data_IF_154180895290
#
_entry.id   IF_154180895290
#
_cell.length_a   1.000
_cell.length_b   1.000
_cell.length_c   1.000
_cell.angle_alpha   90.00
_cell.angle_beta   90.00
_cell.angle_gamma   90.00
#
_symmetry.space_group_name_H-M   'P 1'
#
loop_
_entity.id
_entity.type
_entity.pdbx_description
1 polymer ?
#
# COMPACT_ATOMS: atom_id res chain seq x y z
N UNK A 1 20.74 -3.88 5.33
CA UNK A 1 19.77 -3.15 3.84
C UNK A 1 20.16 -4.24 2.85
N UNK A 2 18.87 -5.03 2.52
CA UNK A 2 18.38 -5.50 1.23
C UNK A 2 18.16 -4.77 0.00
N UNK A 3 18.68 -6.00 -0.59
CA UNK A 3 18.23 -5.35 -2.50
C UNK A 3 16.78 -6.11 -2.85
N UNK A 4 16.15 -5.33 -3.31
CA UNK A 4 14.83 -6.33 -3.68
C UNK A 4 14.75 -6.12 -5.37
N UNK A 5 14.31 -6.77 -6.15
CA UNK A 5 14.28 -6.98 -7.49
C UNK A 5 13.43 -8.05 -7.88
N UNK A 6 12.10 -6.80 -8.08
CA UNK A 6 10.61 -7.18 -8.63
C UNK A 6 10.30 -7.26 -10.33
N UNK A 7 9.55 -8.41 -10.89
CA UNK A 7 9.35 -8.20 -12.43
C UNK A 7 7.94 -9.01 -12.26
N UNK A 8 7.02 -7.80 -13.17
CA UNK A 8 5.72 -9.07 -13.53
C UNK A 8 5.65 -8.57 -15.00
N UNK A 9 5.77 -9.67 -15.51
CA UNK A 9 4.77 -9.28 -17.25
C UNK A 9 3.67 -10.23 -17.19
N UNK A 10 2.54 -9.64 -17.62
CA UNK A 10 1.44 -9.75 -18.20
C UNK A 10 1.35 -10.37 -19.61
N UNK A 11 2.25 -11.34 -19.68
CA UNK A 11 2.29 -11.96 -20.58
C UNK A 11 0.02 -12.46 -21.65
N UNK A 12 -0.34 -11.85 -22.52
CA UNK A 12 -1.35 -11.98 -23.05
C UNK A 12 -1.62 -13.68 -23.57
N UNK A 13 -2.52 -14.02 -22.81
CA UNK A 13 -2.56 -16.02 -23.14
C UNK A 13 -4.63 -16.21 -23.44
N UNK A 14 -5.07 -14.92 -23.91
CA UNK A 14 -6.64 -15.22 -24.40
C UNK A 14 -6.58 -16.22 -25.56
N UNK A 15 -7.78 -17.03 -25.49
CA UNK A 15 -8.26 -17.89 -26.87
C UNK A 15 -8.48 -16.31 -27.71
N UNK A 16 -7.89 -17.10 -29.28
CA UNK A 16 -7.83 -16.32 -30.60
C UNK A 16 -9.33 -16.98 -30.72
N UNK A 17 -10.56 -16.27 -30.37
CA UNK A 17 -12.09 -15.97 -30.79
C UNK A 17 -12.25 -15.11 -32.07
N UNK A 18 -13.45 -16.04 -32.95
CA UNK A 18 -13.19 -14.96 -34.03
C UNK A 18 -13.67 -13.74 -33.90
N UNK A 19 -14.22 -13.01 -32.82
CA UNK A 19 -14.23 -11.85 -32.00
C UNK A 19 -12.91 -11.23 -31.96
N UNK A 20 -12.16 -11.97 -31.15
CA UNK A 20 -10.87 -11.35 -30.55
C UNK A 20 -9.95 -10.90 -31.96
N UNK A 21 -10.17 -11.78 -32.96
CA UNK A 21 -9.23 -11.52 -34.25
C UNK A 21 -10.05 -10.49 -35.03
N UNK A 22 -11.64 -10.00 -34.84
CA UNK A 22 -11.85 -8.68 -35.78
C UNK A 22 -11.60 -7.82 -35.06
N UNK A 23 -10.86 -7.81 -33.80
CA UNK A 23 -10.81 -6.97 -32.94
C UNK A 23 -9.56 -6.42 -32.82
N UNK A 24 -8.30 -7.41 -33.03
CA UNK A 24 -7.03 -7.58 -33.26
C UNK A 24 -6.69 -6.63 -34.98
N UNK A 25 -7.35 -6.81 -35.85
CA UNK A 25 -8.03 -6.62 -37.36
C UNK A 25 -8.35 -4.72 -37.31
N UNK A 26 -9.38 -4.68 -36.67
CA UNK A 26 -9.84 -2.89 -36.41
C UNK A 26 -8.64 -2.48 -36.43
N UNK A 27 -7.95 -2.46 -34.75
CA UNK A 27 -7.14 -1.95 -34.04
C UNK A 27 -5.20 -2.01 -34.78
N UNK A 28 -5.09 -2.74 -35.98
CA UNK A 28 -3.96 -2.86 -36.58
C UNK A 28 -2.81 -3.75 -35.98
N UNK A 29 -3.16 -4.70 -34.91
CA UNK A 29 -2.81 -5.71 -33.93
C UNK A 29 -2.23 -6.99 -34.64
N UNK A 30 -1.66 -7.45 -34.76
CA UNK A 30 -0.88 -9.30 -35.07
C UNK A 30 -0.92 -9.42 -33.39
N UNK A 31 -0.84 -10.93 -33.68
CA UNK A 31 -1.42 -11.83 -32.42
C UNK A 31 0.41 -11.79 -32.03
N UNK A 32 1.03 -11.55 -32.25
CA UNK A 32 2.90 -11.49 -31.91
C UNK A 32 3.27 -9.70 -31.62
N UNK A 33 2.23 -8.81 -31.92
CA UNK A 33 2.08 -7.82 -31.21
C UNK A 33 1.41 -7.58 -29.74
N UNK A 34 0.39 -8.41 -29.66
CA UNK A 34 -0.05 -8.71 -28.33
C UNK A 34 0.59 -9.43 -27.20
N UNK A 35 1.38 -10.41 -27.83
CA UNK A 35 1.94 -11.41 -26.77
C UNK A 35 3.61 -10.67 -26.27
N UNK A 36 4.37 -10.05 -27.61
CA UNK A 36 5.07 -9.15 -26.90
C UNK A 36 5.24 -7.88 -26.60
N UNK A 37 3.50 -6.82 -26.66
CA UNK A 37 3.10 -5.28 -25.82
C UNK A 37 2.90 -6.03 -24.53
N UNK A 38 3.58 -6.77 -23.96
CA UNK A 38 2.43 -7.37 -22.72
C UNK A 38 3.18 -6.46 -21.58
N UNK A 39 2.33 -5.88 -20.80
CA UNK A 39 3.02 -4.38 -19.84
C UNK A 39 3.64 -5.48 -18.78
N UNK A 40 4.64 -4.67 -18.36
CA UNK A 40 5.67 -5.19 -18.05
C UNK A 40 6.19 -3.79 -16.44
N UNK A 41 5.78 -5.02 -15.19
CA UNK A 41 6.39 -3.82 -14.27
C UNK A 41 7.57 -4.25 -13.47
N UNK A 42 8.33 -3.44 -13.93
CA UNK A 42 10.32 -3.65 -12.97
C UNK A 42 10.62 -2.21 -12.31
N UNK A 43 11.43 -3.25 -11.28
CA UNK A 43 11.88 -1.65 -10.05
C UNK A 43 12.99 -2.91 -9.21
N UNK A 44 13.92 -2.54 -9.27
CA UNK A 44 15.09 -2.70 -8.31
C UNK A 44 14.77 -1.53 -7.06
N UNK A 45 14.71 -2.06 -5.98
CA UNK A 45 14.78 -1.08 -4.86
C UNK A 45 15.79 -1.44 -3.28
N UNK A 46 16.50 -0.62 -2.67
CA UNK A 46 16.59 -0.72 -1.28
C UNK A 46 16.14 -0.72 -0.38
N UNK A 47 15.65 -1.45 0.68
CA UNK A 47 14.95 -1.28 2.00
C UNK A 47 15.93 -1.65 2.98
N UNK A 48 16.26 -0.39 4.12
CA UNK A 48 16.42 -1.22 5.53
C UNK A 48 15.27 -0.83 6.08
N UNK A 49 15.22 -2.16 7.30
CA UNK A 49 15.05 -1.45 8.59
C UNK A 49 14.37 -0.18 8.67
N UNK A 50 13.17 0.08 9.01
CA UNK A 50 12.61 1.25 9.43
C UNK A 50 12.60 2.27 8.34
N UNK A 51 12.47 1.88 7.07
CA UNK A 51 12.69 2.59 5.90
C UNK A 51 11.18 3.01 5.85
N UNK A 52 10.35 4.29 5.35
CA UNK A 52 9.33 4.47 4.75
C UNK A 52 9.47 4.33 3.15
N UNK A 53 8.71 3.32 2.52
CA UNK A 53 9.19 3.41 1.02
C UNK A 53 7.71 3.80 0.37
N UNK A 54 7.71 4.72 -0.59
CA UNK A 54 6.20 5.27 -1.07
C UNK A 54 6.29 4.42 -2.53
N UNK A 55 5.32 3.90 -2.95
CA UNK A 55 4.98 3.90 -4.60
C UNK A 55 3.53 4.51 -5.23
N UNK A 56 4.50 5.86 -5.62
CA UNK A 56 3.59 6.55 -6.62
C UNK A 56 3.64 6.76 -8.10
N UNK A 57 1.94 7.34 -8.16
CA UNK A 57 2.05 6.89 -10.09
C UNK A 57 0.72 6.97 -10.01
N UNK A 58 -0.20 7.36 -11.82
CA UNK A 58 -1.57 7.52 -11.89
C UNK A 58 -2.13 6.17 -11.75
N UNK A 59 -3.50 6.19 -11.52
CA UNK A 59 -4.32 5.14 -11.76
C UNK A 59 -3.95 4.00 -13.10
N UNK A 60 -3.95 2.56 -12.31
CA UNK A 60 -3.46 1.49 -13.73
C UNK A 60 -2.32 1.79 -14.22
N UNK A 61 -0.96 2.13 -13.51
CA UNK A 61 0.14 2.18 -13.88
C UNK A 61 0.69 0.69 -12.64
N UNK A 62 0.14 0.13 -12.30
CA UNK A 62 0.82 -1.24 -11.85
C UNK A 62 1.31 -0.95 -10.13
N UNK A 63 1.43 -0.50 -9.46
CA UNK A 63 1.47 0.05 -8.21
C UNK A 63 1.13 -0.67 -7.36
N UNK A 64 0.25 -1.66 -7.47
CA UNK A 64 -0.68 -2.53 -6.39
C UNK A 64 -0.08 -3.79 -7.09
N UNK A 65 0.62 -4.05 -9.01
CA UNK A 65 1.04 -5.51 -8.71
C UNK A 65 2.79 -5.26 -8.08
N UNK A 66 3.05 -3.92 -8.21
CA UNK A 66 5.00 -3.98 -7.84
C UNK A 66 4.67 -4.15 -6.19
N UNK A 67 4.01 -3.66 -5.32
CA UNK A 67 3.60 -3.78 -4.11
C UNK A 67 3.56 -5.33 -3.61
N UNK A 68 2.21 -5.88 -4.73
CA UNK A 68 2.02 -7.64 -4.44
C UNK A 68 3.47 -8.36 -4.62
N UNK A 69 4.66 -8.08 -5.89
CA UNK A 69 5.79 -8.81 -5.84
C UNK A 69 6.58 -8.16 -5.07
N UNK A 70 6.59 -6.74 -4.14
CA UNK A 70 7.65 -6.68 -3.07
C UNK A 70 7.08 -7.59 -1.92
N UNK A 71 5.75 -7.61 -1.61
CA UNK A 71 5.59 -8.52 -0.53
C UNK A 71 6.01 -10.23 -0.48
N UNK A 72 5.69 -10.50 -1.87
CA UNK A 72 6.17 -12.00 -1.76
C UNK A 72 7.92 -11.97 -1.82
N UNK A 73 8.92 -10.85 -1.59
CA UNK A 73 10.54 -10.93 -1.15
C UNK A 73 10.24 -10.64 0.11
N UNK A 74 9.33 -10.61 1.00
CA UNK A 74 9.26 -10.29 2.26
C UNK A 74 9.10 -11.55 3.06
N UNK A 75 9.23 -12.28 3.94
CA UNK A 75 9.38 -13.15 4.47
C UNK A 75 7.28 -12.88 5.10
N UNK A 76 6.61 -14.07 4.79
CA UNK A 76 5.00 -13.94 5.37
C UNK A 76 5.03 -13.51 6.79
N UNK A 77 5.52 -14.42 7.80
CA UNK A 77 5.82 -14.14 9.40
C UNK A 77 5.99 -12.58 9.77
N UNK A 78 6.56 -12.02 8.69
CA UNK A 78 7.46 -10.54 9.26
C UNK A 78 6.68 -9.35 8.70
N UNK A 79 5.56 -9.82 7.60
CA UNK A 79 4.87 -8.80 7.04
C UNK A 79 3.15 -8.90 7.46
N UNK A 80 2.58 -8.04 7.33
CA UNK A 80 1.48 -7.41 7.12
C UNK A 80 0.96 -6.57 6.34
N UNK A 81 -0.19 -7.14 5.37
CA UNK A 81 -1.02 -6.66 4.70
C UNK A 81 -2.19 -5.60 5.34
N UNK A 82 -2.73 -4.79 4.79
CA UNK A 82 -3.90 -4.11 5.33
C UNK A 82 -4.96 -4.48 4.72
N UNK A 83 -4.86 -5.41 3.15
CA UNK A 83 -6.09 -5.65 2.89
C UNK A 83 -5.99 -7.26 3.39
N UNK A 84 -5.31 -7.60 3.76
CA UNK A 84 -5.48 -8.97 4.76
C UNK A 84 -6.16 -8.91 6.35
N UNK A 85 -6.39 -7.98 6.91
CA UNK A 85 -7.01 -6.94 7.83
C UNK A 85 -8.76 -7.72 8.38
N UNK A 86 -8.95 -7.95 9.05
CA UNK A 86 -10.27 -8.65 9.27
C UNK A 86 -11.40 -7.56 9.93
N UNK A 87 -12.31 -7.31 9.24
CA UNK A 87 -13.14 -6.32 10.26
C UNK A 87 -14.44 -6.84 10.86
N UNK A 88 -13.70 -7.54 12.61
CA UNK A 88 -14.95 -8.15 13.21
C UNK A 88 -15.96 -7.38 13.88
N UNK A 89 -17.22 -7.90 13.91
CA UNK A 89 -18.57 -8.15 14.43
C UNK A 89 -18.95 -8.42 15.44
N UNK A 90 -18.33 -9.24 15.98
CA UNK A 90 -18.17 -9.72 17.64
C UNK A 90 -17.80 -8.42 18.62
N UNK A 91 -17.03 -7.92 18.87
CA UNK A 91 -16.45 -7.23 19.74
C UNK A 91 -15.91 -5.33 18.76
N UNK A 92 -16.20 -4.46 20.17
CA UNK A 92 -15.75 -2.74 19.71
C UNK A 92 -14.35 -2.54 18.89
N UNK A 93 -13.90 -1.69 18.14
CA UNK A 93 -12.43 -1.34 17.60
C UNK A 93 -11.48 -1.40 18.79
N UNK A 94 -11.62 -0.62 20.38
CA UNK A 94 -11.16 -1.14 21.00
C UNK A 94 -10.48 -2.48 21.56
N UNK A 95 -11.49 -3.11 21.87
CA UNK A 95 -11.51 -4.56 21.86
C UNK A 95 -10.36 -5.80 20.86
N UNK A 96 -10.32 -4.92 19.65
CA UNK A 96 -9.09 -5.63 18.60
C UNK A 96 -8.01 -5.06 19.15
N UNK A 97 -7.68 -4.46 20.28
CA UNK A 97 -6.13 -4.04 20.23
C UNK A 97 -5.94 -4.39 21.60
N UNK A 98 -4.50 -4.83 22.29
CA UNK A 98 -3.97 -5.35 23.40
C UNK A 98 -4.42 -4.80 24.51
N UNK A 99 -3.96 -5.32 25.99
CA UNK A 99 -4.69 -4.93 27.21
C UNK A 99 -4.49 -3.55 27.74
N UNK A 100 -3.25 -2.91 26.97
CA UNK A 100 -2.93 -1.41 27.12
C UNK A 100 -4.20 -0.48 26.40
N UNK A 101 -4.84 0.04 27.28
CA UNK A 101 -5.93 0.54 27.19
C UNK A 101 -5.35 2.42 26.33
N UNK A 102 -4.07 2.65 26.97
CA UNK A 102 -3.64 4.02 26.51
C UNK A 102 -2.71 3.88 25.04
N UNK A 103 -2.31 2.67 25.27
CA UNK A 103 -1.40 2.74 24.14
C UNK A 103 -2.19 2.00 22.52
N UNK A 104 -3.25 1.52 22.87
CA UNK A 104 -4.55 1.04 22.33
C UNK A 104 -4.75 2.33 21.41
N UNK A 105 -5.04 3.57 22.61
CA UNK A 105 -6.18 5.23 21.65
C UNK A 105 -4.71 5.69 20.84
N UNK A 106 -3.68 5.60 22.00
CA UNK A 106 -2.40 6.02 21.05
C UNK A 106 -2.56 5.45 19.47
N UNK A 107 -2.24 4.19 19.55
CA UNK A 107 -2.16 3.87 18.17
C UNK A 107 -3.60 4.55 17.32
N UNK A 108 -4.85 4.50 17.73
CA UNK A 108 -5.85 4.60 16.85
C UNK A 108 -6.24 6.26 16.89
N UNK A 109 -5.24 7.09 17.79
CA UNK A 109 -5.21 8.47 17.22
C UNK A 109 -4.01 8.93 16.78
N UNK A 110 -3.04 8.30 16.22
CA UNK A 110 -1.97 8.23 15.51
C UNK A 110 -2.43 7.89 13.63
N UNK A 111 -3.67 7.01 13.62
CA UNK A 111 -4.41 7.13 12.34
C UNK A 111 -5.89 8.01 12.14
N UNK A 112 -5.86 8.36 13.40
CA UNK A 112 -7.03 9.64 12.52
C UNK A 112 -8.21 8.74 13.47
N UNK A 113 -8.16 8.06 14.21
CA UNK A 113 -9.14 7.09 14.61
C UNK A 113 -9.85 7.33 15.81
N UNK A 114 -10.15 8.57 16.53
CA UNK A 114 -10.20 8.59 17.73
C UNK A 114 -11.29 9.28 18.53
N UNK A 115 -12.73 9.41 17.71
CA UNK A 115 -13.84 9.58 18.29
C UNK A 115 -14.06 8.03 18.73
N UNK A 116 -14.95 8.83 19.52
CA UNK A 116 -15.45 7.87 20.97
C UNK A 116 -16.77 7.03 19.98
N UNK A 117 -17.00 7.49 19.34
CA UNK A 117 -18.14 6.89 18.47
C UNK A 117 -18.04 5.26 17.98
N UNK A 118 -16.84 5.57 17.07
CA UNK A 118 -15.92 4.68 16.02
C UNK A 118 -15.13 4.19 17.19
N UNK A 119 -14.71 3.74 18.02
CA UNK A 119 -13.95 3.51 18.80
C UNK A 119 -14.73 2.29 20.05
N UNK A 120 -15.94 2.83 19.98
CA UNK A 120 -17.25 2.00 21.20
C UNK A 120 -17.88 0.94 19.94
N UNK A 121 -17.60 1.15 18.53
CA UNK A 121 -18.58 0.27 17.73
C UNK A 121 -17.42 -0.68 17.07
N UNK A 122 -18.82 -1.52 16.33
CA UNK A 122 -17.64 -2.27 15.95
C UNK A 122 -17.08 -2.56 14.31
N UNK A 123 -15.74 -2.59 14.24
CA UNK A 123 -14.89 -2.62 12.86
C UNK A 123 -15.75 -2.66 11.57
N UNK A 124 -16.87 -4.37 11.98
CA UNK A 124 -17.32 -4.29 10.74
C UNK A 124 -18.80 -2.89 9.84
N UNK A 125 -18.92 -2.22 11.33
CA UNK A 125 -20.39 -1.09 10.82
C UNK A 125 -19.66 0.40 10.94
N UNK A 126 -17.96 0.57 10.70
CA UNK A 126 -17.68 1.74 10.73
C UNK A 126 -17.75 2.48 9.27
N UNK A 127 -17.35 3.52 8.57
CA UNK A 127 -17.59 3.65 7.41
C UNK A 127 -16.10 3.33 6.47
N UNK A 128 -16.64 2.93 5.22
CA UNK A 128 -15.35 2.79 4.96
C UNK A 128 -13.57 3.12 4.68
N UNK A 129 -13.40 4.74 5.08
CA UNK A 129 -12.10 5.88 5.40
C UNK A 129 -12.30 5.06 7.36
N UNK A 130 -13.23 4.98 7.44
CA UNK A 130 -12.71 4.40 9.11
C UNK A 130 -12.27 3.23 9.59
N UNK A 131 -12.77 2.03 8.34
CA UNK A 131 -12.57 0.94 8.15
C UNK A 131 -11.11 0.47 7.57
N UNK A 132 -10.36 1.35 7.00
CA UNK A 132 -9.14 1.77 6.13
C UNK A 132 -8.21 1.97 7.14
N UNK A 133 -8.77 2.82 8.03
CA UNK A 133 -8.16 3.66 9.38
C UNK A 133 -7.98 2.99 10.60
N UNK A 134 -8.66 2.17 10.77
CA UNK A 134 -8.49 0.96 11.69
C UNK A 134 -8.01 -0.36 10.99
N UNK A 135 -7.97 -0.66 9.90
CA UNK A 135 -6.92 -1.87 9.07
C UNK A 135 -5.49 -1.30 9.50
N UNK A 136 -5.09 -0.01 8.98
CA UNK A 136 -3.82 0.73 9.03
C UNK A 136 -3.51 0.60 10.93
N UNK A 137 -4.51 0.86 11.85
CA UNK A 137 -3.79 0.77 13.50
C UNK A 137 -3.82 -0.44 13.29
N UNK A 138 -4.38 -1.81 13.73
CA UNK A 138 -4.39 -3.11 13.47
C UNK A 138 -3.03 -3.44 12.99
N UNK A 139 -1.96 -2.98 11.62
CA UNK A 139 -1.43 -3.45 11.39
C UNK A 139 0.17 -2.68 11.89
N UNK A 140 -0.38 -1.47 12.14
CA UNK A 140 0.75 -0.44 13.14
C UNK A 140 1.10 -1.33 14.47
N UNK A 141 0.42 -2.05 15.22
CA UNK A 141 -0.22 -2.84 16.79
C UNK A 141 0.34 -4.05 16.31
N UNK A 142 0.43 -4.97 15.16
CA UNK A 142 0.78 -5.84 14.81
C UNK A 142 2.29 -6.62 15.88
N UNK A 143 2.90 -5.70 15.61
CA UNK A 143 4.41 -5.85 16.10
C UNK A 143 5.54 -6.59 15.11
N UNK A 144 4.68 -6.59 13.40
CA UNK A 144 5.76 -6.90 12.64
C UNK A 144 6.38 -6.08 11.87
N UNK A 145 7.58 -6.46 11.51
CA UNK A 145 8.47 -5.20 10.84
C UNK A 145 8.52 -4.75 9.55
N UNK A 146 7.14 -5.32 8.75
CA UNK A 146 7.21 -5.18 7.78
C UNK A 146 5.57 -4.65 7.55
N UNK A 147 5.02 -3.46 7.27
CA UNK A 147 3.50 -3.38 6.86
C UNK A 147 3.50 -2.09 5.95
N UNK A 148 2.40 -3.14 4.76
CA UNK A 148 1.97 -3.27 3.63
C UNK A 148 0.69 -2.65 3.53
N UNK A 149 1.05 -1.39 2.64
CA UNK A 149 -0.50 -0.89 2.25
C UNK A 149 -0.62 -0.56 0.68
N UNK A 150 -1.69 -1.12 0.29
CA UNK A 150 -2.33 -0.08 -0.90
C UNK A 150 -3.51 0.89 -0.50
N UNK A 151 -3.17 1.48 -2.07
CA UNK A 151 -4.35 2.84 -1.55
C UNK A 151 -4.57 3.65 0.20
N UNK A 152 -3.14 3.45 0.00
CA UNK A 152 -2.95 4.40 1.46
C UNK A 152 -3.37 5.97 1.16
N UNK A 153 -4.40 6.27 2.28
CA UNK A 153 -5.23 7.23 2.58
C UNK A 153 -5.98 7.98 1.40
N UNK A 154 -6.30 6.94 0.43
CA UNK A 154 -7.23 7.04 -0.68
C UNK A 154 -8.81 7.56 -0.43
N UNK A 155 -8.62 7.02 0.14
CA UNK A 155 -10.18 7.41 0.70
C UNK A 155 -10.67 8.38 1.40
N UNK A 156 -9.87 9.66 2.26
CA UNK A 156 -9.51 10.70 3.05
C UNK A 156 -9.05 11.76 2.38
N UNK A 157 -9.92 12.55 3.17
CA UNK A 157 -10.07 14.62 2.66
C UNK A 157 -8.83 14.50 2.89
N UNK A 158 -7.99 15.36 2.40
CA UNK A 158 -6.68 16.00 1.89
C UNK A 158 -6.36 16.78 3.58
N UNK A 159 -6.78 17.14 4.54
CA UNK A 159 -6.50 17.56 5.46
C UNK A 159 -6.10 16.66 6.27
N UNK A 160 -6.85 15.37 6.40
CA UNK A 160 -7.22 14.10 7.13
C UNK A 160 -6.10 13.36 7.02
N UNK A 161 -6.10 12.89 5.30
CA UNK A 161 -4.58 12.12 4.77
C UNK A 161 -3.46 12.73 4.78
N UNK A 162 -2.73 14.37 5.02
CA UNK A 162 -1.69 14.83 5.53
C UNK A 162 -1.25 14.57 6.74
N UNK A 163 -2.32 14.65 7.90
CA UNK A 163 -2.56 14.38 9.34
C UNK A 163 -2.12 13.04 9.56
N UNK A 164 -2.91 12.10 8.93
CA UNK A 164 -2.55 10.67 9.28
C UNK A 164 -1.22 10.21 9.02
N UNK A 165 -0.75 10.73 7.51
CA UNK A 165 0.83 10.52 6.89
C UNK A 165 1.91 11.18 7.98
N UNK A 166 1.67 12.06 8.01
CA UNK A 166 2.62 12.76 9.13
C UNK A 166 2.68 12.14 10.31
N UNK A 167 1.43 11.58 11.34
CA UNK A 167 1.45 10.74 12.53
C UNK A 167 2.06 9.06 12.32
N UNK A 168 1.59 8.77 11.02
CA UNK A 168 1.64 7.32 10.31
C UNK A 168 3.67 7.35 10.32
N UNK A 169 4.32 8.32 10.04
CA UNK A 169 5.70 8.51 9.84
C UNK A 169 6.23 8.67 11.28
N UNK A 170 5.72 9.63 12.06
CA UNK A 170 5.99 9.08 13.18
C UNK A 170 6.05 8.08 14.26
N UNK A 171 5.15 7.52 14.28
CA UNK A 171 4.83 5.88 14.71
C UNK A 171 5.50 5.04 14.12
N UNK A 172 5.80 5.11 12.83
CA UNK A 172 6.64 3.66 12.12
C UNK A 172 8.40 4.11 12.39
N UNK A 173 8.71 5.22 13.10
CA UNK A 173 10.03 5.82 12.83
C UNK A 173 10.83 5.61 14.49
N UNK A 174 9.64 5.40 15.35
CA UNK A 174 9.81 5.59 16.71
C UNK A 174 9.28 4.09 16.50
N UNK A 175 8.95 3.03 15.53
CA UNK A 175 8.37 1.50 16.15
C UNK A 175 9.73 1.03 15.12
N UNK A 176 10.16 1.37 14.67
CA UNK A 176 11.40 0.75 13.79
C UNK A 176 10.46 0.06 12.69
N UNK A 177 9.59 0.23 12.14
CA UNK A 177 8.62 -0.28 11.51
C UNK A 177 8.96 0.13 9.99
N UNK A 178 9.11 -1.03 9.04
CA UNK A 178 9.12 -0.51 7.76
C UNK A 178 8.03 -0.42 6.99
N UNK A 179 7.95 0.72 6.60
CA UNK A 179 6.72 0.37 5.46
C UNK A 179 6.56 1.08 4.44
N UNK A 180 5.49 -0.03 3.48
CA UNK A 180 5.68 -0.13 2.13
C UNK A 180 4.07 0.41 1.48
N UNK A 181 4.15 1.34 1.00
CA UNK A 181 2.71 1.57 0.64
C UNK A 181 3.14 2.64 -0.42
N UNK A 182 1.40 1.80 -0.96
CA UNK A 182 1.25 2.36 -2.36
C UNK A 182 -0.04 3.32 -2.77
N UNK A 183 -0.07 4.48 -3.61
CA UNK A 183 -1.00 5.23 -3.47
C UNK A 183 -1.12 6.64 -4.96
N UNK A 184 -1.80 6.91 -5.09
CA UNK A 184 -2.24 7.78 -5.87
C UNK A 184 -1.49 9.20 -5.57
N UNK A 185 -1.88 9.17 -4.60
CA UNK A 185 -1.55 10.62 -3.52
C UNK A 185 -0.49 11.57 -3.80
N UNK A 186 -0.09 12.02 -4.38
CA UNK A 186 1.16 13.05 -4.23
C UNK A 186 1.16 14.10 -3.11
N UNK A 187 -0.04 14.79 -2.35
CA UNK A 187 -0.19 15.81 -1.60
C UNK A 187 0.12 15.63 -0.48
N UNK A 188 0.30 14.32 0.09
CA UNK A 188 0.66 14.02 1.30
C UNK A 188 2.36 13.22 1.52
N UNK A 189 2.96 13.44 0.49
CA UNK A 189 4.09 12.77 0.67
C UNK A 189 5.57 14.12 1.07
N UNK A 190 5.42 15.49 1.33
CA UNK A 190 5.78 16.57 2.43
C UNK A 190 5.51 15.43 4.21
N UNK A 191 4.28 15.50 4.34
CA UNK A 191 4.00 14.78 5.68
C UNK A 191 4.62 13.31 5.82
N UNK A 192 4.71 12.53 4.78
CA UNK A 192 4.62 11.33 5.25
C UNK A 192 6.31 11.18 5.34
N UNK A 193 6.78 12.10 3.98
CA UNK A 193 8.78 12.10 4.03
C UNK A 193 9.45 10.78 4.07
N UNK A 194 8.36 9.71 2.67
CA UNK A 194 9.37 8.96 2.48
C UNK A 194 10.86 8.41 2.35
N UNK A 195 11.71 7.58 2.89
CA UNK A 195 12.89 7.59 2.52
C UNK A 195 13.10 7.19 1.41
N UNK A 196 12.18 6.48 0.51
CA UNK A 196 12.13 5.85 -0.36
C UNK A 196 11.04 6.17 -1.46
N UNK A 197 11.22 6.98 -2.66
CA UNK A 197 10.07 7.19 -3.11
C UNK A 197 9.84 6.36 -4.54
N UNK A 198 9.10 5.31 -5.20
CA UNK A 198 9.24 4.24 -6.23
C UNK A 198 7.93 5.00 -7.28
N UNK A 199 8.43 5.77 -8.09
CA UNK A 199 7.37 6.63 -9.05
C UNK A 199 7.34 5.82 -10.43
N UNK A 200 5.95 5.29 -10.61
CA UNK A 200 5.71 4.47 -11.38
C UNK A 200 4.95 5.18 -12.50
N UNK A 201 5.03 5.20 -13.76
CA UNK A 201 4.35 5.58 -15.00
C UNK A 201 3.65 4.54 -15.83
N UNK A 202 2.90 4.37 -16.72
CA UNK A 202 2.24 3.24 -17.28
C UNK A 202 3.08 2.44 -18.13
N UNK A 203 4.21 2.76 -18.70
CA UNK A 203 5.23 2.24 -19.39
C UNK A 203 6.62 2.25 -18.84
N UNK A 204 7.24 1.19 -18.98
CA UNK A 204 9.14 1.63 -18.39
C UNK A 204 9.52 0.71 -16.90
N UNK A 205 10.21 1.31 -16.75
CA UNK A 205 10.92 0.69 -15.30
C UNK A 205 10.65 1.87 -14.33
N UNK A 206 10.17 1.55 -13.26
CA UNK A 206 9.81 2.58 -12.25
C UNK A 206 11.41 3.25 -11.77
N UNK A 207 11.15 4.42 -11.53
CA UNK A 207 12.30 5.35 -11.13
C UNK A 207 12.10 5.17 -9.47
N UNK A 208 13.43 5.07 -9.29
CA UNK A 208 13.54 5.00 -7.71
C UNK A 208 14.21 5.68 -6.88
N UNK A 209 13.71 6.54 -6.53
CA UNK A 209 14.47 8.18 -5.68
C UNK A 209 14.55 7.76 -4.01
N UNK A 210 15.63 8.44 -3.34
CA UNK A 210 16.32 7.94 -2.62
C UNK A 210 16.37 9.18 -1.46
N UNK A 211 16.13 9.38 -0.56
CA UNK A 211 15.95 10.42 0.00
C UNK A 211 17.32 10.74 0.57
N UNK A 212 18.14 11.34 0.38
CA UNK A 212 19.31 12.32 0.79
C UNK A 212 19.25 12.34 2.59
N UNK A 213 20.70 12.05 2.78
CA UNK A 213 20.29 12.53 4.03
C UNK A 213 21.55 13.06 4.18
N UNK A 214 20.50 14.78 4.36
CA UNK A 214 21.98 15.59 5.01
C UNK A 214 22.09 15.39 6.44
#
# INVERSE_FOLDING_TARGET
>A
MATYTVSKQFVWQGPLSERAVRVCRMFGLTVDRLTSGAPCHKCKVRIRPGDIVYLTGPSGAGKSVLLGELKRCVPAEDAIDLADIELPDDRTVIDCFGDDLVASLQTLSAVGLADVFSILNRPSRLSDGQKHRFRLAQALASGRPFVLADEFCSELDRITAATVAFNVHRFAKRAGLTLILASGRDDILIDLAPDVLISKDFRGQAQVIYKENV
#
